data_IF_830623787331
#
_entry.id   IF_830623787331
#
_cell.length_a   1.000
_cell.length_b   1.000
_cell.length_c   1.000
_cell.angle_alpha   90.00
_cell.angle_beta   90.00
_cell.angle_gamma   90.00
#
_symmetry.space_group_name_H-M   'P 1'
#
loop_
_entity.id
_entity.type
_entity.pdbx_description
1 polymer ?
#
# COMPACT_ATOMS: atom_id res chain seq x y z
N UNK A 1 -3.85 39.25 -7.93
CA UNK A 1 -3.65 38.11 -6.27
C UNK A 1 -2.14 38.06 -5.69
N UNK A 2 -1.79 38.07 -4.38
CA UNK A 2 -0.71 38.20 -4.07
C UNK A 2 0.33 37.05 -4.51
N UNK A 3 1.39 37.01 -4.80
CA UNK A 3 2.36 35.79 -5.19
C UNK A 3 2.16 34.79 -4.49
N UNK A 4 2.29 33.68 -4.95
CA UNK A 4 2.47 32.46 -4.01
C UNK A 4 3.86 32.60 -3.18
N UNK A 5 3.52 32.37 -1.90
CA UNK A 5 4.70 32.13 -0.65
C UNK A 5 5.86 31.78 -1.13
N UNK A 6 5.48 30.37 -1.99
CA UNK A 6 7.17 30.08 -2.09
C UNK A 6 7.76 30.61 -3.34
N UNK A 7 7.21 31.11 -4.20
CA UNK A 7 7.72 32.03 -5.28
C UNK A 7 8.53 32.95 -4.65
N UNK A 8 7.71 34.09 -3.60
CA UNK A 8 8.18 34.74 -2.94
C UNK A 8 9.79 34.44 -2.57
N UNK A 9 9.57 33.45 -1.50
CA UNK A 9 10.58 32.82 -0.75
C UNK A 9 11.87 32.31 -1.29
N UNK A 10 11.74 32.09 -2.87
CA UNK A 10 12.84 31.18 -3.93
C UNK A 10 12.92 32.45 -4.76
N UNK A 11 12.61 33.84 -4.69
CA UNK A 11 13.06 35.36 -5.04
C UNK A 11 12.69 34.52 -6.83
N UNK A 12 11.59 34.11 -7.25
CA UNK A 12 11.08 33.78 -8.74
C UNK A 12 9.83 34.88 -9.28
N UNK A 13 10.78 35.11 -10.43
CA UNK A 13 10.20 36.06 -11.30
C UNK A 13 8.72 36.27 -11.47
N UNK A 14 8.02 34.66 -11.62
CA UNK A 14 6.34 34.45 -11.59
C UNK A 14 6.03 33.09 -11.23
N UNK A 15 5.13 32.81 -10.83
CA UNK A 15 4.22 31.54 -10.59
C UNK A 15 4.23 30.46 -11.67
N UNK A 16 4.56 30.58 -13.39
CA UNK A 16 5.02 29.46 -14.00
C UNK A 16 6.19 29.22 -14.01
N UNK A 17 7.16 30.25 -13.77
CA UNK A 17 8.26 29.57 -13.52
C UNK A 17 8.83 29.05 -12.36
N UNK A 18 8.47 28.71 -10.96
CA UNK A 18 7.89 27.88 -10.34
C UNK A 18 7.60 26.48 -10.72
N UNK A 19 6.86 26.70 -11.38
CA UNK A 19 5.42 25.38 -11.11
C UNK A 19 6.71 24.60 -12.26
N UNK A 20 7.02 25.22 -13.53
CA UNK A 20 7.84 24.30 -14.25
C UNK A 20 8.89 24.16 -13.94
N UNK A 21 9.73 24.61 -13.69
CA UNK A 21 10.61 24.05 -11.97
C UNK A 21 10.70 22.53 -11.00
N UNK A 22 9.07 22.93 -10.64
CA UNK A 22 8.98 21.64 -10.10
C UNK A 22 8.45 20.52 -10.98
N UNK A 23 7.87 20.51 -11.96
CA UNK A 23 7.31 19.86 -13.08
C UNK A 23 8.32 19.56 -13.81
N UNK A 24 9.61 19.46 -13.76
CA UNK A 24 10.50 19.51 -14.48
C UNK A 24 11.67 18.67 -13.96
N UNK A 25 11.66 18.79 -12.22
CA UNK A 25 12.39 18.20 -11.87
C UNK A 25 11.76 17.07 -11.03
N UNK A 26 10.46 16.27 -11.45
CA UNK A 26 9.95 14.91 -11.32
C UNK A 26 10.66 13.91 -11.40
N UNK A 27 11.22 13.46 -10.20
CA UNK A 27 11.28 11.54 -10.38
C UNK A 27 10.91 11.06 -11.55
N UNK A 28 11.57 9.98 -11.78
CA UNK A 28 10.72 8.95 -12.70
C UNK A 28 10.51 7.55 -11.90
N UNK A 29 11.42 6.98 -10.76
CA UNK A 29 11.17 6.53 -9.82
C UNK A 29 11.91 6.73 -8.56
N UNK A 30 11.63 5.93 -7.21
CA UNK A 30 11.97 6.05 -5.90
C UNK A 30 12.25 5.00 -5.65
N UNK A 31 12.11 3.57 -6.18
CA UNK A 31 12.01 2.37 -6.10
C UNK A 31 13.48 1.75 -5.47
N UNK A 32 13.79 1.34 -4.62
CA UNK A 32 14.80 0.67 -3.40
C UNK A 32 15.12 -0.83 -3.93
N UNK A 33 16.33 -1.54 -3.73
CA UNK A 33 16.04 -3.03 -3.60
C UNK A 33 15.09 -3.48 -3.07
N UNK A 34 14.64 -3.48 -1.61
CA UNK A 34 13.40 -4.01 -0.92
C UNK A 34 12.07 -3.42 -1.53
N UNK A 35 11.82 -2.88 -2.67
CA UNK A 35 10.88 -2.45 -3.41
C UNK A 35 10.04 -3.82 -3.70
N UNK A 36 10.64 -4.70 -4.35
CA UNK A 36 10.82 -6.23 -5.09
C UNK A 36 9.66 -7.04 -4.57
N UNK A 37 10.29 -7.21 -3.69
CA UNK A 37 9.38 -8.51 -2.80
C UNK A 37 10.02 -8.20 -1.43
N UNK A 38 9.11 -8.64 -0.59
CA UNK A 38 9.13 -9.07 0.85
C UNK A 38 9.43 -10.02 1.00
N UNK A 39 10.91 -11.21 0.82
CA UNK A 39 11.49 -12.26 0.97
C UNK A 39 10.92 -12.75 2.72
N UNK A 40 11.31 -11.59 3.53
CA UNK A 40 10.87 -12.44 5.17
C UNK A 40 9.57 -12.94 5.09
N UNK A 41 8.16 -12.00 4.73
CA UNK A 41 7.39 -12.53 4.75
C UNK A 41 6.86 -13.59 3.85
N UNK A 42 7.37 -14.02 2.56
CA UNK A 42 6.93 -14.86 1.65
C UNK A 42 7.64 -16.13 2.47
N UNK A 43 8.63 -16.05 2.98
CA UNK A 43 9.82 -16.92 4.02
C UNK A 43 8.63 -18.03 4.74
N UNK A 44 7.90 -16.80 5.59
CA UNK A 44 7.19 -16.93 6.89
C UNK A 44 5.79 -17.69 6.32
N UNK A 45 5.44 -17.25 5.37
CA UNK A 45 3.84 -17.54 5.19
C UNK A 45 3.78 -18.96 4.58
N UNK A 46 4.93 -19.61 3.44
CA UNK A 46 5.26 -20.69 3.13
C UNK A 46 5.52 -21.57 4.07
N UNK A 47 6.34 -21.20 5.03
CA UNK A 47 6.65 -22.14 5.99
C UNK A 47 5.53 -22.31 7.49
N UNK A 48 4.41 -21.58 7.39
CA UNK A 48 3.57 -21.82 7.98
C UNK A 48 2.89 -23.48 7.58
N UNK A 49 2.95 -23.88 6.37
CA UNK A 49 2.21 -25.03 5.42
C UNK A 49 3.37 -25.79 5.06
N UNK A 50 4.57 -26.08 5.24
CA UNK A 50 5.81 -26.29 4.39
C UNK A 50 5.54 -28.01 5.14
N UNK A 51 5.07 -28.45 5.98
CA UNK A 51 5.21 -29.50 6.25
C UNK A 51 3.97 -30.31 5.78
N UNK A 52 2.68 -29.79 5.60
CA UNK A 52 1.51 -29.94 4.51
C UNK A 52 1.68 -30.11 2.98
N UNK A 53 1.95 -29.02 2.58
CA UNK A 53 2.55 -28.96 1.03
C UNK A 53 4.22 -30.17 0.87
N UNK A 54 4.45 -30.29 1.69
CA UNK A 54 5.54 -31.56 1.46
C UNK A 54 4.64 -33.14 1.56
N UNK A 55 3.32 -33.31 2.28
CA UNK A 55 2.75 -34.42 2.19
C UNK A 55 1.57 -34.11 1.02
N UNK A 56 1.37 -33.00 0.05
CA UNK A 56 0.43 -32.90 -0.77
C UNK A 56 1.01 -33.10 -1.79
N UNK A 57 2.31 -33.32 -2.26
CA UNK A 57 3.77 -33.58 -3.10
C UNK A 57 3.03 -35.16 -3.89
N UNK A 58 3.07 -35.83 -2.38
CA UNK A 58 2.41 -37.30 -3.21
C UNK A 58 1.39 -37.18 -4.11
N UNK A 59 0.80 -36.40 -4.57
CA UNK A 59 -0.35 -36.44 -5.53
C UNK A 59 0.21 -36.16 -6.52
N UNK A 60 1.65 -35.27 -7.01
CA UNK A 60 2.10 -35.07 -8.23
C UNK A 60 2.37 -36.21 -9.21
N UNK A 61 1.40 -35.75 -10.35
CA UNK A 61 1.88 -37.16 -11.46
C UNK A 61 0.92 -38.39 -11.24
N UNK A 62 -0.04 -38.38 -9.94
CA UNK A 62 -0.67 -39.85 -9.47
C UNK A 62 -1.86 -39.43 -10.90
N UNK A 63 -2.31 -40.51 -11.51
CA UNK A 63 -3.05 -41.06 -12.47
C UNK A 63 -4.99 -40.99 -11.80
N UNK A 64 -4.62 -41.46 -11.02
CA UNK A 64 -6.50 -41.35 -10.35
C UNK A 64 -6.29 -39.98 -9.01
N UNK A 65 -6.34 -39.02 -9.54
CA UNK A 65 -6.33 -37.64 -8.62
C UNK A 65 -7.19 -38.15 -7.45
N UNK A 66 -8.68 -38.37 -7.95
CA UNK A 66 -9.99 -38.10 -7.00
C UNK A 66 -9.53 -39.85 -5.81
N UNK A 67 -9.16 -40.43 -6.18
CA UNK A 67 -9.26 -41.76 -4.91
C UNK A 67 -7.72 -41.03 -4.24
N UNK A 68 -6.66 -40.90 -4.69
CA UNK A 68 -5.69 -40.77 -3.83
C UNK A 68 -5.30 -39.55 -3.34
N UNK A 69 -6.26 -38.27 -3.56
CA UNK A 69 -6.29 -37.25 -2.77
C UNK A 69 -7.25 -37.39 -1.38
N UNK A 70 -8.33 -38.33 -2.04
CA UNK A 70 -9.59 -39.11 -0.59
C UNK A 70 -8.99 -39.69 0.56
N UNK A 71 -7.86 -40.55 -0.21
CA UNK A 71 -7.05 -41.19 0.95
C UNK A 71 -5.67 -40.54 1.60
N UNK A 72 -5.60 -39.50 0.80
CA UNK A 72 -4.28 -38.76 1.35
C UNK A 72 -4.74 -37.67 2.18
N UNK A 73 -5.76 -37.57 2.07
CA UNK A 73 -6.80 -36.29 2.69
C UNK A 73 -7.22 -37.23 4.20
N UNK A 74 -7.93 -38.37 3.87
CA UNK A 74 -8.13 -39.39 5.42
C UNK A 74 -6.95 -39.33 6.00
N UNK A 75 -5.80 -40.21 5.29
CA UNK A 75 -4.85 -40.36 6.36
C UNK A 75 -3.93 -39.41 7.10
N UNK A 76 -4.11 -37.91 6.21
CA UNK A 76 -3.57 -36.68 7.08
C UNK A 76 -4.29 -35.32 6.49
N UNK A 77 -5.48 -35.23 7.47
CA UNK A 77 -6.24 -34.25 7.65
C UNK A 77 -5.84 -32.84 7.36
N UNK A 78 -4.58 -32.65 8.24
CA UNK A 78 -3.95 -31.40 8.24
C UNK A 78 -3.22 -31.40 7.07
N UNK A 79 -3.23 -31.83 5.96
CA UNK A 79 -2.62 -31.29 4.66
C UNK A 79 -4.07 -30.48 3.81
N UNK A 80 -5.23 -30.77 4.30
CA UNK A 80 -6.12 -30.29 3.50
C UNK A 80 -5.74 -28.34 4.05
N UNK A 81 -5.28 -27.94 5.08
CA UNK A 81 -5.23 -26.54 5.32
C UNK A 81 -4.41 -25.84 4.75
N UNK A 82 -3.33 -26.73 3.98
CA UNK A 82 -2.36 -26.32 2.77
C UNK A 82 -3.26 -25.47 1.34
N UNK A 83 -4.29 -26.16 1.13
CA UNK A 83 -4.88 -26.60 -0.34
C UNK A 83 -4.92 -25.13 -0.65
N UNK A 84 -5.81 -23.27 0.59
CA UNK A 84 -6.23 -22.47 0.34
C UNK A 84 -4.96 -21.56 -0.72
N UNK A 85 -3.95 -21.67 0.24
CA UNK A 85 -2.70 -21.24 -0.10
C UNK A 85 -1.91 -21.48 -1.84
N UNK A 86 -2.27 -22.47 -1.88
CA UNK A 86 -2.33 -23.20 -3.35
C UNK A 86 -3.11 -22.10 -4.36
N UNK A 87 -4.18 -22.17 -4.10
CA UNK A 87 -4.70 -20.61 -5.29
C UNK A 87 -4.58 -19.40 -4.56
N UNK A 88 -3.78 -19.43 -3.79
CA UNK A 88 -3.61 -17.98 -3.64
C UNK A 88 -5.06 -17.11 -2.58
N UNK A 89 -5.69 -17.66 -1.86
CA UNK A 89 -6.31 -18.04 -1.04
C UNK A 89 -6.14 -17.83 0.70
N UNK A 90 -6.63 -16.78 1.13
CA UNK A 90 -5.72 -16.85 2.98
C UNK A 90 -6.78 -17.08 3.90
N UNK A 91 -8.07 -16.95 3.20
CA UNK A 91 -9.37 -17.54 4.62
C UNK A 91 -9.29 -18.76 4.32
N UNK A 92 -9.70 -19.05 5.75
CA UNK A 92 -9.64 -20.93 6.12
C UNK A 92 -10.64 -20.87 5.88
N UNK A 93 -12.02 -20.53 5.69
CA UNK A 93 -12.99 -20.95 5.25
C UNK A 93 -13.69 -20.58 4.02
N UNK A 94 -13.87 -21.17 2.73
CA UNK A 94 -14.43 -21.02 1.60
C UNK A 94 -15.77 -20.96 1.24
N UNK A 95 -16.62 -19.89 0.59
CA UNK A 95 -17.34 -20.12 -0.02
C UNK A 95 -17.73 -20.22 -1.21
N UNK A 96 -18.26 -21.45 -1.76
CA UNK A 96 -18.43 -21.53 -2.98
C UNK A 96 -19.84 -22.13 -3.61
N UNK A 97 -19.95 -21.12 -4.71
CA UNK A 97 -21.51 -21.02 -5.54
C UNK A 97 -21.73 -22.33 -5.95
N UNK A 98 -22.76 -23.41 -5.68
CA UNK A 98 -22.69 -24.36 -6.58
C UNK A 98 -24.10 -24.54 -7.02
N UNK A 99 -24.42 -23.39 -7.54
CA UNK A 99 -26.52 -23.29 -8.15
C UNK A 99 -26.29 -21.74 -8.40
N UNK A 100 -26.64 -21.46 -9.11
CA UNK A 100 -26.12 -19.85 -9.82
C UNK A 100 -27.84 -19.70 -9.58
N UNK A 101 -28.73 -20.31 -9.90
CA UNK A 101 -30.15 -20.22 -10.19
C UNK A 101 -30.74 -19.99 -9.01
N UNK A 102 -30.20 -20.90 -7.81
CA UNK A 102 -30.95 -20.87 -6.34
C UNK A 102 -29.82 -19.74 -5.33
N UNK A 103 -28.79 -19.45 -6.02
CA UNK A 103 -27.38 -18.82 -5.03
C UNK A 103 -27.78 -19.87 -3.75
N UNK A 104 -27.36 -21.21 -4.18
CA UNK A 104 -26.63 -22.28 -3.26
C UNK A 104 -25.34 -22.65 -3.61
N UNK A 105 -25.01 -22.30 -2.00
CA UNK A 105 -23.39 -21.86 -1.47
C UNK A 105 -23.14 -23.21 -0.81
N UNK A 106 -21.76 -24.22 -1.12
CA UNK A 106 -21.37 -24.99 -0.42
C UNK A 106 -19.92 -24.23 0.47
N UNK A 107 -20.22 -24.50 2.06
CA UNK A 107 -19.19 -24.15 2.97
C UNK A 107 -18.13 -25.21 2.74
N UNK A 108 -16.73 -24.35 2.67
CA UNK A 108 -15.64 -25.42 2.88
C UNK A 108 -14.77 -24.87 3.94
N UNK A 109 -14.62 -25.52 5.08
CA UNK A 109 -13.55 -24.99 6.08
C UNK A 109 -12.47 -25.91 6.64
N UNK A 110 -11.53 -25.38 5.69
CA UNK A 110 -10.23 -25.97 5.77
C UNK A 110 -9.48 -26.19 7.11
N UNK A 111 -10.00 -25.64 8.31
CA UNK A 111 -8.81 -25.55 9.29
C UNK A 111 -9.84 -25.84 10.85
N UNK A 112 -10.15 -27.12 10.22
CA UNK A 112 -10.55 -28.68 11.74
C UNK A 112 -10.16 -29.27 11.64
N UNK A 113 -9.65 -29.61 12.97
CA UNK A 113 -8.86 -31.09 13.27
C UNK A 113 -9.36 -32.37 12.81
N UNK A 114 -10.79 -32.65 12.31
CA UNK A 114 -11.33 -33.82 11.30
C UNK A 114 -12.58 -33.38 10.86
N UNK A 115 -12.25 -34.53 9.98
CA UNK A 115 -13.48 -34.36 8.69
C UNK A 115 -13.80 -35.67 8.26
N UNK A 116 -15.28 -35.48 8.36
CA UNK A 116 -16.28 -36.68 7.83
C UNK A 116 -15.60 -36.94 6.45
N UNK A 117 -15.95 -38.30 5.60
CA UNK A 117 -15.91 -39.02 4.31
C UNK A 117 -16.17 -37.71 3.34
N UNK A 118 -17.63 -37.06 3.94
CA UNK A 118 -18.49 -36.35 2.87
C UNK A 118 -17.26 -35.29 2.58
N UNK A 119 -17.27 -34.26 4.12
CA UNK A 119 -16.42 -33.42 3.69
C UNK A 119 -15.07 -33.30 3.29
N UNK A 120 -14.11 -34.49 3.34
CA UNK A 120 -13.13 -35.01 2.60
C UNK A 120 -13.69 -34.74 0.66
N UNK A 121 -14.44 -35.53 0.42
CA UNK A 121 -15.19 -35.24 -0.67
C UNK A 121 -15.14 -34.45 -1.71
N UNK A 122 -15.75 -33.30 -0.97
CA UNK A 122 -15.99 -31.64 -0.84
C UNK A 122 -14.83 -31.02 -1.14
N UNK A 123 -13.90 -31.36 -0.53
CA UNK A 123 -12.40 -31.21 -0.78
C UNK A 123 -11.78 -31.46 -2.22
N UNK A 124 -11.94 -32.99 -2.05
CA UNK A 124 -11.26 -33.05 -3.44
C UNK A 124 -11.99 -33.03 -4.34
N UNK A 125 -13.46 -32.94 -4.69
CA UNK A 125 -13.94 -31.98 -5.57
C UNK A 125 -13.56 -30.60 -5.87
N UNK A 126 -13.38 -29.54 -4.93
CA UNK A 126 -13.16 -28.26 -4.75
C UNK A 126 -11.29 -28.46 -5.35
N UNK A 127 -10.87 -29.41 -5.41
CA UNK A 127 -9.05 -29.19 -5.84
C UNK A 127 -9.42 -29.41 -7.38
N UNK A 128 -10.62 -30.37 -7.68
CA UNK A 128 -10.58 -30.92 -9.25
C UNK A 128 -11.44 -29.57 -9.69
N UNK A 129 -12.46 -29.00 -9.89
CA UNK A 129 -13.72 -28.47 -10.12
C UNK A 129 -12.73 -26.76 -9.96
N UNK A 130 -11.72 -26.45 -9.36
CA UNK A 130 -11.18 -25.28 -9.42
C UNK A 130 -9.54 -25.31 -10.79
N UNK A 131 -9.90 -26.53 -11.00
CA UNK A 131 -8.91 -26.75 -12.20
C UNK A 131 -7.20 -27.28 -11.65
N UNK A 132 -7.06 -26.58 -10.48
CA UNK A 132 -5.96 -27.34 -9.74
C UNK A 132 -5.56 -28.44 -10.26
N UNK A 133 -6.50 -29.57 -9.85
CA UNK A 133 -6.23 -30.89 -10.16
C UNK A 133 -5.51 -31.11 -11.24
N UNK A 134 -6.05 -30.37 -12.83
CA UNK A 134 -5.30 -30.49 -14.26
C UNK A 134 -3.94 -30.56 -13.51
N UNK A 135 -3.46 -29.32 -13.23
CA UNK A 135 -1.76 -29.21 -13.38
C UNK A 135 -1.41 -30.21 -12.32
N UNK A 136 -1.88 -30.67 -11.09
CA UNK A 136 -1.14 -31.96 -10.69
C UNK A 136 -1.31 -32.94 -11.83
N UNK A 137 -2.22 -33.46 -12.16
CA UNK A 137 -2.22 -34.38 -13.54
C UNK A 137 -0.73 -34.01 -14.33
N UNK A 138 -1.44 -32.98 -15.11
CA UNK A 138 -0.55 -32.71 -16.44
C UNK A 138 1.16 -32.75 -15.79
N UNK A 139 1.38 -33.12 -14.61
CA UNK A 139 3.00 -32.66 -13.97
C UNK A 139 3.55 -31.09 -14.38
N UNK A 140 2.37 -30.31 -14.41
CA UNK A 140 2.84 -29.05 -14.64
C UNK A 140 3.91 -27.86 -13.43
N UNK A 141 3.31 -28.98 -11.66
CA UNK A 141 3.81 -28.67 -10.69
C UNK A 141 4.64 -29.46 -10.68
N UNK A 142 5.83 -29.12 -9.92
CA UNK A 142 7.32 -30.48 -9.89
C UNK A 142 7.48 -30.34 -8.02
N UNK A 143 6.47 -29.40 -7.32
CA UNK A 143 6.95 -29.14 -5.73
C UNK A 143 5.81 -28.25 -5.25
N UNK A 144 5.13 -28.39 -4.27
CA UNK A 144 4.39 -27.27 -3.94
C UNK A 144 4.36 -26.45 -3.10
N UNK A 145 5.88 -26.91 -2.18
CA UNK A 145 6.98 -25.60 -1.67
C UNK A 145 6.91 -24.61 -2.42
N UNK A 146 8.00 -25.03 -3.69
CA UNK A 146 8.37 -23.89 -4.91
C UNK A 146 7.06 -23.19 -5.44
N UNK A 147 6.31 -23.72 -5.44
CA UNK A 147 5.16 -23.22 -6.45
C UNK A 147 4.19 -22.35 -5.31
N UNK A 148 4.13 -22.71 -4.05
CA UNK A 148 3.27 -21.83 -2.72
C UNK A 148 4.07 -20.69 -2.69
N UNK A 149 5.66 -20.44 -2.99
CA UNK A 149 6.85 -19.45 -2.71
C UNK A 149 6.48 -18.86 -3.98
N UNK A 150 6.07 -19.22 -4.72
CA UNK A 150 5.40 -18.61 -6.50
C UNK A 150 4.43 -17.64 -6.14
N UNK A 151 3.40 -18.46 -5.51
CA UNK A 151 2.06 -17.73 -5.46
C UNK A 151 2.27 -16.65 -4.15
N UNK A 152 2.97 -16.86 -3.30
CA UNK A 152 3.04 -16.01 -2.13
C UNK A 152 3.67 -14.60 -2.14
N UNK A 153 4.92 -14.93 -3.72
CA UNK A 153 5.81 -13.45 -4.56
C UNK A 153 4.65 -12.80 -5.40
N UNK A 154 3.60 -13.47 -5.73
CA UNK A 154 2.74 -12.92 -6.70
C UNK A 154 1.52 -11.90 -5.76
N UNK A 155 1.40 -12.79 -5.04
CA UNK A 155 0.43 -11.75 -3.83
C UNK A 155 1.31 -10.75 -3.41
N UNK A 156 2.33 -10.64 -2.89
CA UNK A 156 3.29 -9.75 -2.48
C UNK A 156 3.62 -8.73 -3.53
N UNK A 157 3.29 -8.63 -4.62
CA UNK A 157 2.93 -7.63 -5.83
C UNK A 157 2.15 -7.07 -5.70
N UNK A 158 0.80 -7.01 -5.08
CA UNK A 158 0.08 -6.66 -5.42
C UNK A 158 0.17 -5.42 -4.20
N UNK A 159 1.21 -5.58 -3.04
CA UNK A 159 1.83 -4.77 -2.08
C UNK A 159 2.17 -3.75 -2.57
N UNK A 160 2.73 -3.67 -3.77
CA UNK A 160 3.81 -2.66 -4.26
C UNK A 160 3.50 -1.35 -4.50
N UNK A 161 2.12 -1.12 -4.76
CA UNK A 161 1.56 0.26 -5.03
C UNK A 161 1.19 0.82 -3.40
N UNK A 162 1.56 -0.02 -1.88
CA UNK A 162 1.87 0.66 -1.11
C UNK A 162 2.96 0.91 -0.29
N UNK A 163 3.73 0.02 -0.97
CA UNK A 163 5.30 -0.22 -0.72
C UNK A 163 5.87 1.41 -1.61
N UNK A 164 5.33 1.89 -2.45
CA UNK A 164 5.61 3.25 -3.29
C UNK A 164 5.18 4.62 -2.11
N UNK A 165 3.85 4.53 -1.21
CA UNK A 165 3.18 5.16 -0.82
C UNK A 165 4.70 5.44 0.76
N UNK A 166 4.50 4.26 1.29
CA UNK A 166 5.47 4.12 2.21
C UNK A 166 7.39 4.30 2.18
N UNK A 167 7.47 4.06 0.91
CA UNK A 167 8.78 4.31 0.45
C UNK A 167 8.65 6.03 0.22
N UNK A 168 7.76 6.49 -0.41
CA UNK A 168 7.82 8.50 -0.60
C UNK A 168 7.91 8.97 0.98
N UNK A 169 6.80 8.75 2.22
CA UNK A 169 6.97 9.13 3.30
C UNK A 169 8.29 8.73 3.93
N UNK A 170 8.60 7.70 4.29
CA UNK A 170 10.26 7.68 4.42
C UNK A 170 11.15 8.59 4.37
N UNK A 171 11.29 8.60 2.33
CA UNK A 171 12.35 9.29 2.32
C UNK A 171 12.11 11.03 2.65
N UNK A 172 10.73 11.48 2.94
CA UNK A 172 10.13 12.88 3.20
C UNK A 172 10.66 13.37 4.50
N UNK A 173 10.67 12.04 5.35
CA UNK A 173 10.50 11.68 6.86
C UNK A 173 12.14 12.10 7.22
N UNK A 174 13.10 11.62 6.16
CA UNK A 174 14.48 11.88 6.54
C UNK A 174 14.95 13.40 6.42
N UNK A 175 14.12 14.29 5.72
CA UNK A 175 13.93 15.78 5.13
C UNK A 175 13.45 16.37 6.23
N UNK A 176 12.37 15.98 6.56
CA UNK A 176 11.65 16.38 8.24
C UNK A 176 12.27 16.42 9.15
N UNK A 177 12.78 15.13 9.48
CA UNK A 177 13.91 15.07 10.69
C UNK A 177 14.96 16.06 10.91
N UNK A 178 15.54 15.85 9.79
CA UNK A 178 16.96 16.73 9.97
C UNK A 178 16.65 18.30 9.65
N UNK A 179 15.46 18.78 9.29
CA UNK A 179 15.49 20.13 9.09
C UNK A 179 14.83 20.17 10.46
N UNK A 180 13.89 19.63 11.01
CA UNK A 180 13.02 19.65 12.58
C UNK A 180 14.57 19.71 13.14
N UNK A 181 15.62 18.99 13.38
CA UNK A 181 16.70 18.96 14.65
C UNK A 181 17.40 20.02 13.86
N UNK A 182 18.04 20.92 12.97
CA UNK A 182 18.27 21.83 12.51
C UNK A 182 18.25 22.82 13.06
N UNK A 183 16.31 23.09 12.81
CA UNK A 183 15.70 24.34 13.54
C UNK A 183 15.21 24.12 15.14
N UNK A 184 15.65 22.95 15.85
CA UNK A 184 15.20 22.54 16.79
C UNK A 184 13.64 22.61 17.36
N UNK A 185 12.76 22.33 15.85
CA UNK A 185 11.04 21.52 15.90
C UNK A 185 11.14 20.82 16.76
N UNK A 186 9.45 20.27 16.45
CA UNK A 186 9.52 19.55 17.09
C UNK A 186 8.61 18.71 15.79
N UNK A 187 8.58 17.44 15.66
CA UNK A 187 7.71 16.92 14.49
C UNK A 187 6.51 15.61 14.86
N UNK A 188 5.50 15.17 14.10
CA UNK A 188 5.20 14.08 14.50
C UNK A 188 4.80 13.40 12.74
N UNK A 189 5.56 11.80 12.76
CA UNK A 189 4.63 11.16 11.73
C UNK A 189 3.74 10.73 11.74
N UNK A 190 3.04 10.34 10.81
CA UNK A 190 1.27 9.56 11.23
C UNK A 190 0.39 10.65 12.05
N UNK A 191 0.51 11.87 12.27
CA UNK A 191 -0.62 12.69 12.91
C UNK A 191 -1.68 13.04 13.03
N UNK A 192 -2.08 12.17 14.09
CA UNK A 192 -3.66 13.09 14.03
C UNK A 192 -4.32 13.70 15.06
N UNK A 193 -5.18 14.68 15.42
CA UNK A 193 -5.95 15.29 16.29
C UNK A 193 -5.75 15.06 17.29
N UNK A 194 -5.80 13.70 17.68
CA UNK A 194 -5.43 13.07 19.21
C UNK A 194 -3.59 12.87 19.50
N UNK A 195 -3.32 12.85 18.51
CA UNK A 195 -1.40 12.49 19.01
C UNK A 195 -1.05 13.73 19.28
N UNK A 196 -1.49 15.08 18.31
CA UNK A 196 -0.95 16.52 18.58
C UNK A 196 -1.25 16.98 19.61
N UNK A 197 -2.79 16.75 20.49
CA UNK A 197 -3.24 17.05 21.40
C UNK A 197 -2.36 16.16 22.73
N UNK A 198 -2.23 15.30 22.68
CA UNK A 198 -1.34 14.52 23.54
C UNK A 198 -0.06 14.85 23.54
N UNK A 199 0.66 15.12 22.48
CA UNK A 199 2.06 15.71 22.56
C UNK A 199 2.63 16.83 22.76
N UNK A 200 1.60 18.15 21.97
CA UNK A 200 1.73 19.18 22.32
C UNK A 200 0.78 19.79 23.07
N UNK A 201 -0.11 19.62 23.21
CA UNK A 201 -1.49 20.10 24.16
C UNK A 201 -2.10 21.14 23.37
N UNK A 202 -2.16 20.98 22.15
CA UNK A 202 -2.62 21.68 20.61
C UNK A 202 -4.21 21.02 20.19
N UNK A 203 -5.09 21.93 20.22
CA UNK A 203 -6.61 20.88 19.84
C UNK A 203 -6.51 21.24 18.25
N UNK A 204 -6.92 20.65 17.36
CA UNK A 204 -6.97 20.92 16.02
C UNK A 204 -8.32 19.80 15.46
N UNK A 205 -9.11 21.15 15.28
CA UNK A 205 -10.41 20.26 14.09
C UNK A 205 -10.39 19.76 13.07
N UNK A 206 -10.51 18.88 13.23
CA UNK A 206 -10.29 17.82 11.74
C UNK A 206 -11.61 17.67 11.11
N UNK A 207 -11.52 17.84 9.52
CA UNK A 207 -12.66 17.49 8.33
C UNK A 207 -13.46 16.29 8.49
N UNK A 208 -12.26 15.27 9.08
CA UNK A 208 -12.86 13.77 9.49
C UNK A 208 -12.34 13.34 10.44
N UNK A 209 -13.42 12.30 11.45
CA UNK A 209 -12.34 12.01 12.46
C UNK A 209 -11.28 11.22 12.37
N UNK A 210 -11.43 10.35 11.36
CA UNK A 210 -10.38 9.32 10.88
C UNK A 210 -9.29 10.25 9.98
N UNK A 211 -9.22 10.99 10.22
CA UNK A 211 -8.30 12.16 9.47
C UNK A 211 -6.55 12.06 9.80
N UNK A 212 -5.67 11.20 9.05
CA UNK A 212 -4.35 11.26 9.35
C UNK A 212 -3.51 11.80 9.07
N UNK A 213 -2.46 12.78 9.39
CA UNK A 213 -1.77 13.34 8.25
C UNK A 213 -0.33 12.67 8.20
N UNK A 214 0.93 12.90 7.17
CA UNK A 214 1.31 11.87 6.93
C UNK A 214 2.58 12.09 8.17
N UNK A 215 2.55 14.09 8.27
CA UNK A 215 4.11 14.50 9.01
C UNK A 215 3.03 16.21 9.75
N UNK A 216 3.07 16.24 10.87
CA UNK A 216 2.71 17.30 11.46
C UNK A 216 4.16 18.30 12.02
N UNK A 217 4.40 19.65 11.94
CA UNK A 217 5.52 19.83 12.39
C UNK A 217 4.77 20.92 13.11
N UNK A 218 5.33 21.22 14.36
CA UNK A 218 5.50 22.50 15.70
C UNK A 218 6.31 23.32 15.54
N UNK A 219 5.94 24.64 15.50
CA UNK A 219 6.77 25.96 15.48
C UNK A 219 6.54 26.98 16.44
N UNK A 220 7.05 26.55 17.46
CA UNK A 220 6.05 27.74 18.88
C UNK A 220 4.93 27.86 18.50
N UNK A 221 3.83 26.64 17.91
CA UNK A 221 2.41 26.67 18.37
C UNK A 221 1.80 26.85 17.26
N UNK A 222 2.38 27.62 16.36
CA UNK A 222 2.14 27.36 14.67
C UNK A 222 2.30 25.99 14.10
N UNK A 223 1.28 25.17 13.15
CA UNK A 223 1.52 24.33 12.78
C UNK A 223 1.86 24.42 11.67
N UNK A 224 2.30 23.20 11.22
CA UNK A 224 2.95 23.37 9.50
C UNK A 224 2.00 21.54 9.09
N UNK A 225 1.14 20.87 8.18
CA UNK A 225 0.86 19.56 7.99
C UNK A 225 1.09 19.59 6.58
N UNK A 226 1.87 18.11 6.82
CA UNK A 226 2.26 17.78 5.33
C UNK A 226 1.68 16.30 4.84
N UNK A 227 1.09 16.29 3.66
CA UNK A 227 1.22 14.77 2.90
C UNK A 227 2.02 15.07 2.13
N UNK A 228 2.52 13.61 1.71
CA UNK A 228 3.44 13.08 0.63
C UNK A 228 2.96 11.96 -0.45
N UNK A 229 3.20 12.15 -1.61
CA UNK A 229 3.06 11.26 -2.63
C UNK A 229 3.69 11.13 -3.72
N UNK A 230 4.11 9.44 -4.45
CA UNK A 230 4.94 9.20 -5.02
C UNK A 230 3.58 8.86 -6.40
N UNK A 231 3.59 9.11 -7.31
CA UNK A 231 2.89 8.77 -9.08
C UNK A 231 3.99 8.26 -9.66
N UNK A 232 4.08 6.65 -9.54
CA UNK A 232 4.81 6.47 -11.14
C UNK A 232 4.38 6.59 -12.35
N UNK A 233 2.97 6.52 -12.32
CA UNK A 233 2.38 6.34 -13.12
C UNK A 233 0.75 7.37 -13.17
N UNK A 234 -0.02 7.68 -14.49
CA UNK A 234 -0.99 8.97 -14.68
C UNK A 234 -2.35 7.50 -13.90
N UNK A 235 -3.20 8.37 -13.95
CA UNK A 235 -4.81 7.67 -13.44
C UNK A 235 -5.47 8.85 -12.78
N UNK A 236 -6.96 8.02 -12.87
CA UNK A 236 -7.91 8.84 -12.28
C UNK A 236 -7.47 9.83 -10.72
N UNK A 237 -6.56 9.09 -9.65
CA UNK A 237 -6.43 8.69 -8.37
C UNK A 237 -5.28 9.81 -7.96
N UNK A 238 -4.85 10.81 -9.36
CA UNK A 238 -4.12 12.06 -9.43
C UNK A 238 -5.28 13.01 -9.37
N UNK A 239 -5.95 13.12 -10.10
CA UNK A 239 -7.01 13.81 -10.11
C UNK A 239 -7.94 14.49 -8.84
N UNK A 240 -8.43 13.22 -8.23
CA UNK A 240 -8.92 13.01 -6.95
C UNK A 240 -8.14 13.40 -5.67
N UNK A 241 -6.97 13.55 -5.53
CA UNK A 241 -6.23 13.36 -5.17
C UNK A 241 -6.00 14.82 -5.08
N UNK A 242 -5.48 15.41 -5.98
CA UNK A 242 -5.25 16.80 -5.86
C UNK A 242 -6.56 18.08 -5.38
N UNK A 243 -7.77 17.55 -6.04
CA UNK A 243 -9.33 18.20 -5.79
C UNK A 243 -9.27 18.12 -4.16
N UNK A 244 -9.10 16.81 -3.29
CA UNK A 244 -9.04 16.97 -1.82
C UNK A 244 -8.46 17.57 -1.47
N UNK A 245 -6.98 17.84 -1.62
CA UNK A 245 -6.14 18.72 -0.98
C UNK A 245 -5.84 20.40 -1.54
N UNK A 246 -6.82 20.81 -2.33
CA UNK A 246 -7.11 22.20 -2.40
C UNK A 246 -8.49 22.17 -1.17
N UNK A 247 -9.13 21.49 -0.63
CA UNK A 247 -9.89 21.63 0.20
C UNK A 247 -9.55 21.18 1.61
N UNK A 248 -8.33 20.35 1.70
CA UNK A 248 -7.89 20.31 3.19
C UNK A 248 -6.65 22.28 3.07
N UNK A 249 -5.93 22.15 2.16
CA UNK A 249 -5.88 23.09 2.47
C UNK A 249 -6.41 24.32 2.39
N UNK A 250 -7.41 24.51 1.99
CA UNK A 250 -8.88 25.65 2.45
C UNK A 250 -9.15 26.00 3.89
N UNK A 251 -9.25 24.00 4.48
CA UNK A 251 -9.90 23.73 5.53
C UNK A 251 -8.86 24.43 6.78
N UNK A 252 -7.52 24.06 6.32
CA UNK A 252 -5.92 24.16 7.28
C UNK A 252 -5.79 25.69 7.65
N UNK A 253 -6.09 26.24 6.57
CA UNK A 253 -5.19 27.79 6.25
C UNK A 253 -6.51 28.96 7.07
N UNK A 254 -7.73 28.67 7.12
CA UNK A 254 -8.67 28.60 8.34
C UNK A 254 -8.32 28.86 9.35
N UNK A 255 -7.89 27.70 10.01
CA UNK A 255 -7.13 27.47 11.73
C UNK A 255 -6.09 28.24 11.50
N UNK A 256 -5.38 29.11 10.33
CA UNK A 256 -4.19 29.39 11.10
C UNK A 256 -3.04 28.26 10.87
N UNK A 257 -3.26 27.02 9.97
CA UNK A 257 -2.63 26.12 10.01
C UNK A 257 -1.84 26.05 8.55
N UNK A 258 -0.36 26.15 8.17
CA UNK A 258 -0.07 25.91 6.53
C UNK A 258 -0.20 24.47 6.39
N UNK A 259 -0.56 23.69 5.35
CA UNK A 259 -0.66 22.71 4.68
C UNK A 259 0.61 22.61 3.37
N UNK A 260 1.06 21.82 3.34
CA UNK A 260 2.40 21.86 2.42
C UNK A 260 2.25 20.11 1.78
N UNK A 261 1.96 20.22 0.84
CA UNK A 261 1.84 19.22 -0.33
C UNK A 261 2.97 18.63 -1.25
N UNK A 262 3.92 17.74 -0.58
CA UNK A 262 4.80 17.15 -1.44
C UNK A 262 4.96 15.62 -2.22
N UNK A 263 4.54 16.58 -3.84
CA UNK A 263 4.38 15.01 -4.69
C UNK A 263 5.48 15.14 -5.53
N UNK A 264 5.88 13.60 -6.04
CA UNK A 264 7.05 13.49 -6.91
C UNK A 264 6.05 12.67 -8.16
N UNK A 265 7.08 12.22 -9.23
CA UNK A 265 6.40 10.82 -10.03
C UNK A 265 6.56 11.28 -11.60
N UNK A 266 6.76 10.42 -12.13
CA UNK A 266 6.76 10.47 -13.97
C UNK A 266 4.84 10.30 -14.33
N UNK A 267 4.36 10.49 -13.20
CA UNK A 267 2.75 9.90 -13.71
C UNK A 267 1.90 11.76 -13.83
N UNK A 268 2.56 12.84 -13.12
CA UNK A 268 2.02 13.81 -13.17
C UNK A 268 2.31 14.21 -14.34
N UNK A 269 3.56 13.83 -15.69
CA UNK A 269 3.90 14.30 -17.05
C UNK A 269 2.40 14.10 -17.77
N UNK A 270 1.79 13.26 -17.92
CA UNK A 270 0.47 13.12 -17.88
C UNK A 270 -0.74 13.74 -18.03
N UNK A 271 -0.54 14.32 -16.41
CA UNK A 271 -1.52 15.19 -16.55
C UNK A 271 -1.73 16.34 -15.42
N UNK A 272 -0.54 16.75 -15.79
CA UNK A 272 -0.50 18.62 -15.04
C UNK A 272 -1.46 19.32 -14.66
N UNK A 273 -2.50 19.33 -15.39
CA UNK A 273 -3.52 20.12 -14.93
C UNK A 273 -4.46 20.32 -13.72
N UNK A 274 -4.31 19.08 -13.37
CA UNK A 274 -4.91 19.02 -12.06
C UNK A 274 -3.99 19.48 -10.37
N UNK A 275 -2.42 19.17 -11.02
CA UNK A 275 -1.99 19.72 -10.11
C UNK A 275 -1.65 21.11 -9.92
N UNK A 276 -1.42 22.08 -11.64
CA UNK A 276 -1.95 23.56 -11.53
C UNK A 276 -2.89 24.09 -10.95
N UNK A 277 -4.16 23.17 -10.76
CA UNK A 277 -5.16 23.91 -10.29
C UNK A 277 -5.06 23.59 -8.91
N UNK A 278 -4.14 23.05 -8.26
CA UNK A 278 -3.73 23.21 -6.84
C UNK A 278 -3.01 24.25 -6.58
N UNK A 279 -1.58 23.92 -7.11
CA UNK A 279 -0.52 24.98 -7.27
C UNK A 279 -1.07 26.07 -7.43
N UNK A 280 -2.34 26.96 -8.10
CA UNK A 280 -2.82 28.25 -8.62
C UNK A 280 -3.57 28.63 -6.96
N UNK A 281 -4.05 27.68 -5.74
CA UNK A 281 -4.46 27.58 -4.75
C UNK A 281 -3.93 27.41 -3.32
N UNK A 282 -2.74 26.72 -3.60
CA UNK A 282 -2.19 26.53 -2.55
C UNK A 282 -0.86 27.75 -2.28
N UNK A 283 -0.11 27.96 -1.30
CA UNK A 283 1.17 28.52 -0.89
C UNK A 283 2.59 27.66 -1.42
N UNK A 284 2.49 26.10 -0.87
CA UNK A 284 3.46 24.95 -1.37
C UNK A 284 3.16 24.05 -1.58
N UNK A 285 3.82 23.68 -2.77
CA UNK A 285 3.50 22.61 -3.57
C UNK A 285 5.29 22.46 -3.93
N UNK A 286 5.92 20.81 -2.93
CA UNK A 286 7.36 20.64 -3.32
C UNK A 286 6.92 19.62 -4.02
N UNK A 287 8.24 19.02 -4.36
CA UNK A 287 9.32 17.58 -5.00
C UNK A 287 10.07 17.35 -3.63
N UNK A 288 10.47 15.89 -3.88
CA UNK A 288 11.90 15.80 -3.66
C UNK A 288 13.42 16.35 -3.80
N UNK A 289 13.81 17.34 -5.17
CA UNK A 289 14.35 18.15 -5.79
C UNK A 289 14.25 19.35 -4.61
N UNK A 290 13.15 20.01 -4.41
CA UNK A 290 13.03 20.88 -3.56
C UNK A 290 13.60 20.84 -2.38
N UNK A 291 12.97 19.72 -1.89
CA UNK A 291 13.19 18.87 -0.20
C UNK A 291 14.83 18.97 -0.02
N UNK A 292 15.75 18.68 -1.17
CA UNK A 292 17.26 18.15 -1.62
C UNK A 292 17.88 19.84 -1.16
N UNK A 293 17.12 20.64 -1.56
CA UNK A 293 17.47 22.17 -2.30
C UNK A 293 17.31 22.60 -0.51
N UNK A 294 17.06 22.16 0.46
CA UNK A 294 16.84 22.82 1.27
C UNK A 294 15.50 23.71 1.49
N UNK A 295 14.47 23.38 0.44
CA UNK A 295 13.16 24.39 0.39
C UNK A 295 12.22 24.32 1.72
N UNK A 296 12.37 23.04 2.38
CA UNK A 296 11.49 23.09 3.77
C UNK A 296 12.33 24.00 4.58
N UNK A 297 13.32 23.71 4.88
CA UNK A 297 13.98 24.76 6.32
C UNK A 297 14.00 26.18 5.99
N UNK A 298 13.74 26.30 4.54
CA UNK A 298 13.64 27.62 4.64
C UNK A 298 12.19 28.37 4.30
N UNK A 299 11.25 27.61 4.29
CA UNK A 299 9.95 27.57 4.58
C UNK A 299 9.55 27.76 6.12
N UNK A 300 10.39 26.75 7.15
CA UNK A 300 10.05 26.86 8.20
C UNK A 300 11.14 28.11 9.35
N UNK A 301 11.71 28.53 8.68
CA UNK A 301 12.46 29.81 9.09
C UNK A 301 12.06 30.94 8.86
N UNK A 302 10.87 31.41 8.02
CA UNK A 302 9.77 32.14 7.66
C UNK A 302 9.05 31.98 9.33
#
# INVERSE_FOLDING_TARGET
>A
MPMNKLCNLLNLKNEDELFVKITQSFKEKITRWDYFVNWEKVIINVKMFEKELNILNYLIGKENLEKEAFDLFKKYPDSIRAIPTLLAVREGVIDVLIDSKLFKYKNLNFFQFEYTDSEINDFVEFVIKTGFGDLILKNQIKNFVDYATGVEVGLDSNGRKNRGGTLMESLVENFVSDTCENLNLQYLSQASSKKIKEEWNIDVAVDKSSRQLDFAINKNGKLFFIECNFYGGGGSKLKSTATEYIEMNRYWNRQGIEFIWITDGAGWKATLKPLREYFDKADYLLNLEFLKNGTLKSILSL
#
